data_IF_166544587415
#
_entry.id   IF_166544587415
#
_cell.length_a   1.000
_cell.length_b   1.000
_cell.length_c   1.000
_cell.angle_alpha   90.00
_cell.angle_beta   90.00
_cell.angle_gamma   90.00
#
_symmetry.space_group_name_H-M   'P 1'
#
loop_
_entity.id
_entity.type
_entity.pdbx_description
1 polymer ?
#
# COMPACT_ATOMS: atom_id res chain seq x y z
N UNK A 1 17.08 20.01 -1.27
CA UNK A 1 16.37 19.92 -0.47
C UNK A 1 14.97 20.26 -0.82
N UNK A 2 13.83 19.77 -0.30
CA UNK A 2 12.22 19.95 -0.77
C UNK A 2 11.71 20.88 0.53
N UNK A 3 10.59 21.62 0.18
CA UNK A 3 9.53 22.28 1.32
C UNK A 3 8.91 21.61 1.64
N UNK A 4 8.59 21.60 2.83
CA UNK A 4 7.18 20.85 3.48
C UNK A 4 5.77 21.24 2.41
N UNK A 5 5.65 22.06 1.61
CA UNK A 5 4.86 22.05 0.87
C UNK A 5 5.05 21.26 -0.65
N UNK A 6 6.47 20.60 -1.11
CA UNK A 6 6.80 19.49 -1.98
C UNK A 6 6.42 18.64 -1.51
N UNK A 7 6.86 18.18 0.16
CA UNK A 7 6.83 17.15 0.76
C UNK A 7 5.26 16.82 0.52
N UNK A 8 4.27 17.39 0.60
CA UNK A 8 3.03 17.45 1.51
C UNK A 8 2.20 17.16 -0.31
N UNK A 9 3.20 17.69 -1.44
CA UNK A 9 2.56 17.54 -2.54
C UNK A 9 2.70 15.95 -3.53
N UNK A 10 4.06 15.97 -2.87
CA UNK A 10 4.48 14.31 -3.09
C UNK A 10 3.55 13.34 -2.41
N UNK A 11 2.96 13.27 -1.12
CA UNK A 11 2.31 12.49 -0.71
C UNK A 11 0.62 12.33 -1.12
N UNK A 12 0.39 14.10 -1.44
CA UNK A 12 -1.41 14.05 -1.85
C UNK A 12 -1.04 13.55 -3.75
N UNK A 13 -0.09 13.06 -4.38
CA UNK A 13 0.47 12.86 -5.80
C UNK A 13 0.32 11.77 -5.72
N UNK A 14 0.49 10.84 -4.53
CA UNK A 14 0.76 9.13 -4.66
C UNK A 14 -0.58 8.29 -5.53
N UNK A 15 0.13 7.18 -6.36
CA UNK A 15 -1.08 6.50 -6.96
C UNK A 15 -0.71 4.94 -6.52
N UNK A 16 -1.92 4.50 -5.98
CA UNK A 16 -1.99 3.50 -5.37
C UNK A 16 -2.44 2.57 -6.31
N UNK A 17 -1.45 1.01 -6.21
CA UNK A 17 -1.51 -0.30 -7.36
C UNK A 17 -1.85 -1.55 -6.74
N UNK A 18 -1.43 -2.44 -6.81
CA UNK A 18 -1.71 -3.46 -6.80
C UNK A 18 -0.76 -4.89 -7.57
N UNK A 19 0.09 -5.45 -7.11
CA UNK A 19 0.86 -6.80 -7.99
C UNK A 19 1.16 -7.77 -7.75
N UNK A 20 1.56 -8.65 -8.08
CA UNK A 20 1.59 -10.00 -7.68
C UNK A 20 3.02 -10.54 -6.53
N UNK A 21 2.60 -10.79 -5.48
CA UNK A 21 4.22 -10.77 -4.41
C UNK A 21 5.13 -11.12 -5.18
N UNK A 22 6.49 -11.19 -4.77
CA UNK A 22 7.49 -11.48 -5.24
C UNK A 22 7.74 -12.94 -4.16
N UNK A 23 7.54 -12.90 -3.04
CA UNK A 23 7.24 -13.71 -1.89
C UNK A 23 7.08 -14.96 -2.09
N UNK A 24 7.63 -15.75 -1.84
CA UNK A 24 7.67 -17.39 -2.18
C UNK A 24 7.25 -18.04 -0.70
N UNK A 25 6.18 -18.62 -0.68
CA UNK A 25 5.83 -19.40 0.74
C UNK A 25 7.08 -20.33 0.78
N UNK A 26 7.11 -21.09 1.83
CA UNK A 26 7.91 -22.02 2.01
C UNK A 26 7.38 -22.98 2.31
N UNK A 27 6.00 -23.51 2.19
CA UNK A 27 5.18 -24.35 2.42
C UNK A 27 4.41 -23.90 1.61
N UNK A 28 3.29 -25.18 0.92
CA UNK A 28 2.16 -25.23 -0.08
C UNK A 28 1.30 -24.04 0.82
N UNK A 29 0.26 -23.44 0.25
CA UNK A 29 -0.75 -22.46 0.90
C UNK A 29 -2.09 -22.30 0.13
N UNK A 30 -2.97 -22.33 0.57
CA UNK A 30 -4.29 -22.03 -0.31
C UNK A 30 -4.47 -20.63 -0.84
N UNK A 31 -3.39 -19.50 -0.54
CA UNK A 31 -3.80 -18.59 -0.57
C UNK A 31 -2.80 -17.88 -1.70
N UNK A 32 -3.18 -16.75 -2.45
CA UNK A 32 -2.29 -16.28 -3.35
C UNK A 32 -1.64 -14.88 -2.79
N UNK A 33 -0.69 -14.71 -3.07
CA UNK A 33 0.60 -13.41 -2.70
C UNK A 33 0.15 -12.55 -3.57
N UNK A 34 0.39 -10.98 -2.71
CA UNK A 34 0.40 -9.65 -3.51
C UNK A 34 1.21 -8.15 -2.60
N UNK A 35 1.12 -7.59 -3.31
CA UNK A 35 1.71 -6.23 -2.49
C UNK A 35 1.07 -5.24 -2.70
N UNK A 36 0.40 -4.55 -1.83
CA UNK A 36 0.18 -3.48 -2.25
C UNK A 36 0.95 -2.43 -2.46
N UNK A 37 0.60 -1.47 -3.25
CA UNK A 37 2.15 -0.39 -3.72
C UNK A 37 1.89 1.04 -3.62
N UNK A 38 2.88 1.80 -2.87
CA UNK A 38 2.10 2.72 -2.73
C UNK A 38 3.38 3.74 -3.80
N UNK A 39 2.83 4.49 -4.93
CA UNK A 39 4.33 5.17 -5.61
C UNK A 39 3.73 6.53 -5.43
N UNK A 40 5.14 6.98 -5.02
CA UNK A 40 4.60 8.49 -4.35
C UNK A 40 5.81 9.21 -5.30
N UNK A 41 6.79 8.56 -6.51
CA UNK A 41 7.20 9.33 -7.21
C UNK A 41 6.59 10.77 -8.20
N UNK A 42 7.70 11.62 -8.02
CA UNK A 42 7.31 13.00 -8.17
C UNK A 42 8.47 13.45 -9.18
N UNK A 43 8.32 13.84 -10.52
CA UNK A 43 9.48 14.45 -11.38
C UNK A 43 9.67 15.62 -10.96
N UNK A 44 11.12 15.56 -10.68
CA UNK A 44 12.01 16.90 -9.47
C UNK A 44 11.81 16.51 -8.22
N UNK A 45 10.88 15.91 -7.74
CA UNK A 45 10.87 16.11 -5.80
C UNK A 45 11.36 14.56 -5.41
N UNK A 46 11.31 13.47 -6.43
CA UNK A 46 11.93 12.27 -5.94
C UNK A 46 10.61 11.50 -5.36
N UNK A 47 11.33 10.68 -5.43
CA UNK A 47 10.68 9.23 -4.26
C UNK A 47 10.77 7.91 -4.15
N UNK A 48 9.92 7.00 -4.20
CA UNK A 48 9.96 5.96 -4.33
C UNK A 48 8.36 5.37 -3.57
N UNK A 49 8.93 3.80 -3.14
CA UNK A 49 7.25 3.06 -2.71
C UNK A 49 7.00 2.69 -1.41
N UNK A 50 6.06 2.93 -0.97
CA UNK A 50 5.66 1.94 0.49
C UNK A 50 4.88 0.91 -0.46
N UNK A 51 4.80 -0.42 0.24
CA UNK A 51 4.79 -1.52 -0.23
C UNK A 51 4.23 -2.46 1.24
N UNK A 52 3.01 -3.43 1.16
CA UNK A 52 2.76 -3.93 2.28
C UNK A 52 2.20 -5.16 1.19
N UNK A 53 2.85 -5.91 1.74
CA UNK A 53 2.73 -7.95 1.42
C UNK A 53 1.37 -8.51 2.36
N UNK A 54 0.77 -9.06 1.32
CA UNK A 54 -0.58 -9.61 2.08
C UNK A 54 -0.38 -11.08 1.61
N UNK A 55 -1.63 -11.83 2.30
CA UNK A 55 -2.70 -13.11 1.22
C UNK A 55 -3.61 -12.92 1.39
N UNK A 56 -3.71 -13.29 0.43
CA UNK A 56 -5.40 -13.31 0.13
C UNK A 56 -6.24 -14.55 -0.38
N UNK A 57 -7.15 -15.28 0.37
CA UNK A 57 -7.97 -16.62 0.07
C UNK A 57 -9.27 -15.97 -0.51
N UNK A 58 -8.62 -16.69 -1.81
CA UNK A 58 -9.99 -16.30 -2.91
C UNK A 58 -11.00 -17.36 -3.56
N UNK A 59 -12.16 -17.44 -4.21
CA UNK A 59 -12.71 -18.16 -4.66
C UNK A 59 -12.79 -17.43 -5.92
N UNK A 60 -13.11 -18.03 -7.20
CA UNK A 60 -13.56 -18.11 -8.53
C UNK A 60 -13.92 -16.05 -8.69
N UNK A 61 -15.12 -15.92 -7.48
CA UNK A 61 -15.72 -14.54 -7.03
C UNK A 61 -15.94 -14.24 -5.97
N UNK A 62 -15.00 -14.33 -5.41
CA UNK A 62 -15.15 -14.19 -3.53
C UNK A 62 -13.80 -13.96 -3.03
N UNK A 63 -13.65 -13.09 -1.85
CA UNK A 63 -12.43 -13.04 -0.96
C UNK A 63 -13.13 -13.34 0.15
N UNK A 64 -12.32 -14.36 0.83
CA UNK A 64 -12.32 -14.66 1.99
C UNK A 64 -11.47 -14.72 3.05
N UNK A 65 -10.76 -14.54 3.30
CA UNK A 65 -9.94 -13.32 3.88
C UNK A 65 -8.41 -13.02 3.55
N UNK A 66 -8.10 -11.87 4.05
CA UNK A 66 -6.98 -11.23 3.94
C UNK A 66 -5.62 -11.04 4.92
N UNK A 67 -4.97 -11.80 5.00
CA UNK A 67 -3.54 -11.40 6.09
C UNK A 67 -3.14 -10.91 5.58
N UNK A 68 -2.24 -9.86 6.23
CA UNK A 68 -0.98 -9.18 6.01
C UNK A 68 0.37 -10.07 6.40
N UNK A 69 1.22 -9.68 6.15
CA UNK A 69 2.84 -10.19 5.86
C UNK A 69 3.80 -9.27 6.23
N UNK A 70 3.75 -9.16 7.40
CA UNK A 70 4.75 -7.96 8.04
C UNK A 70 4.24 -6.76 8.00
N UNK A 71 4.77 -5.52 8.48
CA UNK A 71 4.41 -4.41 8.29
C UNK A 71 4.64 -4.19 6.68
N UNK A 72 4.10 -2.44 6.88
CA UNK A 72 4.89 -1.98 5.31
C UNK A 72 6.09 -1.38 5.68
N UNK A 73 6.82 -1.60 4.23
CA UNK A 73 7.99 -0.83 4.21
C UNK A 73 8.22 -0.22 3.16
N UNK A 74 9.28 0.77 3.04
CA UNK A 74 9.87 1.32 1.74
C UNK A 74 11.05 0.84 0.55
N UNK A 75 10.70 0.84 -0.73
CA UNK A 75 11.85 0.26 -1.68
C UNK A 75 11.97 1.67 -2.64
N UNK A 76 12.99 1.81 -2.81
CA UNK A 76 14.00 2.68 -3.78
C UNK A 76 13.59 4.12 -3.12
N UNK A 77 14.40 5.35 -3.75
CA UNK A 77 15.06 6.23 -2.82
C UNK A 77 13.51 6.84 -2.10
N UNK A 78 13.56 7.33 -1.44
CA UNK A 78 13.15 7.70 -0.11
C UNK A 78 13.53 9.53 0.47
N UNK A 79 12.83 10.09 0.38
CA UNK A 79 13.00 11.58 1.14
C UNK A 79 12.56 11.82 2.25
N UNK A 80 12.35 10.66 3.06
CA UNK A 80 11.54 11.24 4.52
C UNK A 80 11.75 9.70 5.29
N UNK A 81 11.41 9.28 6.19
CA UNK A 81 11.27 8.13 6.65
C UNK A 81 9.86 7.50 7.13
N UNK A 82 9.16 6.42 6.48
CA UNK A 82 8.35 5.89 6.95
C UNK A 82 8.41 4.89 8.35
N UNK A 83 7.10 5.49 9.16
CA UNK A 83 7.05 4.41 10.15
C UNK A 83 5.98 3.52 10.42
N UNK A 84 5.93 2.54 9.88
CA UNK A 84 4.33 1.72 9.96
C UNK A 84 3.36 2.00 10.98
N UNK A 85 2.51 1.70 10.62
CA UNK A 85 1.41 1.55 11.85
C UNK A 85 0.78 -0.08 11.20
N UNK A 86 0.14 -1.01 11.91
CA UNK A 86 -0.86 -1.60 11.73
C UNK A 86 -1.67 -1.74 10.25
N UNK A 87 -1.22 -2.58 9.52
CA UNK A 87 -2.42 -2.52 8.12
C UNK A 87 -3.69 -2.78 8.81
N UNK A 88 -4.78 -2.71 8.12
CA UNK A 88 -6.31 -3.38 8.14
C UNK A 88 -6.55 -3.28 6.59
N UNK A 89 -7.49 -4.23 6.94
CA UNK A 89 -8.45 -4.76 5.87
C UNK A 89 -9.97 -4.40 5.56
N UNK A 90 -10.76 -4.03 5.29
CA UNK A 90 -12.19 -4.15 4.68
C UNK A 90 -12.93 -5.17 3.95
N UNK A 91 -13.10 -6.11 4.38
CA UNK A 91 -13.97 -6.85 3.11
C UNK A 91 -15.09 -6.59 2.93
N UNK A 92 -15.50 -6.23 1.51
CA UNK A 92 -17.46 -5.94 1.78
C UNK A 92 -18.31 -6.82 2.17
N UNK A 93 -19.30 -6.76 2.05
CA UNK A 93 -20.55 -7.81 2.81
C UNK A 93 -21.07 -8.63 2.09
N UNK A 94 -20.63 -8.35 0.12
CA UNK A 94 -21.03 -9.02 -0.48
C UNK A 94 -19.56 -10.18 -0.90
N UNK A 95 -18.46 -9.99 -0.28
CA UNK A 95 -17.29 -10.39 -0.28
C UNK A 95 -16.85 -10.36 -1.69
N UNK A 96 -17.18 -8.99 -2.39
CA UNK A 96 -16.86 -9.13 -4.15
C UNK A 96 -15.34 -7.98 -3.97
N UNK A 97 -15.26 -7.20 -3.14
CA UNK A 97 -14.25 -6.39 -2.94
C UNK A 97 -13.34 -6.23 -1.41
N UNK A 98 -12.53 -5.49 -1.09
CA UNK A 98 -12.16 -4.86 -0.56
C UNK A 98 -11.05 -4.00 -0.64
N UNK A 99 -11.18 -3.47 0.82
CA UNK A 99 -10.17 -2.57 1.25
C UNK A 99 -8.50 -2.40 1.82
N UNK A 100 -7.37 -2.23 1.66
CA UNK A 100 -6.27 -2.76 1.86
C UNK A 100 -5.61 -1.38 2.34
N UNK A 101 -5.68 -0.88 3.66
CA UNK A 101 -5.10 -0.02 4.69
C UNK A 101 -3.99 0.26 5.18
N UNK A 102 -2.82 1.51 4.42
CA UNK A 102 -1.60 0.84 5.23
C UNK A 102 -1.36 2.16 6.10
N UNK A 103 -1.23 2.12 7.23
CA UNK A 103 -1.77 2.95 8.24
C UNK A 103 0.00 3.50 8.17
N UNK A 104 0.27 4.47 8.55
CA UNK A 104 2.14 4.79 9.22
C UNK A 104 2.05 6.55 9.81
N UNK A 105 2.85 6.57 9.73
CA UNK A 105 3.40 8.58 9.88
C UNK A 105 4.64 8.29 8.96
N UNK A 106 4.64 9.54 8.08
CA UNK A 106 5.93 9.90 7.20
C UNK A 106 6.35 11.19 7.49
N UNK A 107 7.67 10.85 8.39
CA UNK A 107 8.54 12.01 8.77
C UNK A 107 10.25 12.68 7.85
N UNK A 108 9.56 14.02 7.56
CA UNK A 108 10.63 14.77 6.98
C UNK A 108 11.09 15.74 7.70
N UNK A 109 12.58 15.48 7.73
CA UNK A 109 13.75 16.56 8.26
C UNK A 109 14.01 17.67 7.78
N UNK A 110 13.79 19.24 8.38
CA UNK A 110 13.96 19.70 7.90
C UNK A 110 14.87 21.18 9.00
N UNK A 111 16.54 21.15 8.37
CA UNK A 111 17.70 21.61 10.17
C UNK A 111 17.15 20.73 10.97
N UNK A 112 17.02 21.19 12.13
CA UNK A 112 16.82 21.31 13.60
C UNK A 112 15.08 20.44 13.65
N UNK A 113 14.72 20.77 12.53
CA UNK A 113 12.71 20.49 12.48
C UNK A 113 12.38 18.78 12.08
N UNK A 114 11.38 18.75 12.81
CA UNK A 114 11.16 16.69 12.07
C UNK A 114 9.72 17.15 11.92
N UNK A 115 9.06 17.19 10.58
CA UNK A 115 7.59 17.44 10.16
C UNK A 115 7.04 15.73 10.22
N UNK A 116 6.24 15.66 11.06
CA UNK A 116 5.55 14.44 10.98
C UNK A 116 4.37 14.58 10.35
N UNK A 117 3.57 13.79 9.98
CA UNK A 117 2.37 13.21 8.57
C UNK A 117 2.13 11.70 9.27
N UNK A 118 1.11 11.68 9.91
CA UNK A 118 0.38 10.43 10.20
C UNK A 118 -0.78 10.62 9.05
N UNK A 119 -0.90 9.26 8.09
CA UNK A 119 -1.62 9.41 6.73
C UNK A 119 -1.99 7.34 6.43
N UNK A 120 -3.07 7.58 5.78
CA UNK A 120 -3.15 5.75 5.46
C UNK A 120 -3.45 5.81 3.98
N UNK A 121 -2.74 5.37 3.65
CA UNK A 121 -3.02 5.11 1.63
C UNK A 121 -4.18 3.52 2.20
N UNK A 122 -4.51 3.82 1.34
CA UNK A 122 -5.86 2.71 0.92
C UNK A 122 -5.98 2.35 -0.66
N UNK A 123 -5.67 0.78 -1.01
CA UNK A 123 -5.50 0.25 -2.29
C UNK A 123 -7.39 -0.71 -2.31
N UNK A 124 -7.67 -0.47 -2.95
CA UNK A 124 -9.32 -0.90 -3.21
C UNK A 124 -8.96 -2.16 -4.12
N UNK A 125 -9.27 -3.14 -4.35
CA UNK A 125 -9.42 -4.22 -4.99
C UNK A 125 -10.75 -5.35 -5.23
N UNK A 126 -10.86 -5.65 -6.17
CA UNK A 126 -11.95 -6.75 -6.56
C UNK A 126 -11.60 -7.98 -6.90
N UNK A 127 -12.54 -8.66 -6.62
CA UNK A 127 -12.05 -10.50 -7.25
C UNK A 127 -12.29 -10.92 -8.45
N UNK A 128 -11.88 -10.82 -9.65
CA UNK A 128 -11.94 -10.82 -11.09
C UNK A 128 -11.08 -12.89 -11.66
N UNK A 129 -12.42 -13.48 -11.75
CA UNK A 129 -11.54 -14.73 -12.35
C UNK A 129 -10.70 -15.46 -11.22
N UNK A 130 -10.55 -14.98 -9.57
CA UNK A 130 -9.94 -15.98 -9.07
C UNK A 130 -8.58 -14.86 -8.75
N UNK A 131 -8.41 -13.73 -8.96
CA UNK A 131 -7.66 -12.89 -9.15
C UNK A 131 -8.04 -11.42 -8.40
N UNK A 132 -6.73 -11.22 -7.50
CA UNK A 132 -7.65 -9.50 -7.10
C UNK A 132 -6.87 -8.51 -8.14
N UNK A 133 -7.83 -8.18 -8.57
CA UNK A 133 -7.30 -6.21 -9.36
C UNK A 133 -7.72 -5.04 -8.80
N UNK A 134 -7.09 -3.97 -9.32
CA UNK A 134 -7.11 -2.72 -8.93
C UNK A 134 -8.96 -2.42 -9.29
N UNK A 135 -9.17 -1.44 -8.76
CA UNK A 135 -10.42 -0.87 -8.74
C UNK A 135 -9.89 0.68 -8.77
N UNK A 136 -10.26 1.03 -9.77
CA UNK A 136 -9.83 2.40 -10.57
C UNK A 136 -11.15 3.16 -9.62
N UNK A 137 -10.81 4.33 -9.11
CA UNK A 137 -11.86 4.95 -7.82
C UNK A 137 -12.67 5.82 -8.45
N UNK A 138 -12.18 6.24 -9.80
CA UNK A 138 -13.08 7.44 -10.36
C UNK A 138 -13.53 6.39 -11.54
N UNK A 139 -14.28 5.32 -11.84
CA UNK A 139 -14.67 3.86 -12.31
C UNK A 139 -15.94 3.48 -12.22
#
# INVERSE_FOLDING_TARGET
LITIEDFKKVLSNSSISIEKSKVQPLLEDNGTYYTAVVNSSVPGVGWGYIKQDFKASLTSTKINSITFIGSSYTSGFTIGRWTPNYPYEEISSDKTTAEINMKGTYSYGIGDFTYDYPCTFMEKVKVSNGKLVHVNPNS
#
